data_IF_922061121233
#
_entry.id   IF_922061121233
#
_cell.length_a   1.000
_cell.length_b   1.000
_cell.length_c   1.000
_cell.angle_alpha   90.00
_cell.angle_beta   90.00
_cell.angle_gamma   90.00
#
_symmetry.space_group_name_H-M   'P 1'
#
loop_
_entity.id
_entity.type
_entity.pdbx_description
1 polymer ?
#
# COMPACT_ATOMS: atom_id res chain seq x y z
N UNK A 1 20.81 31.91 -50.47
CA UNK A 1 19.53 31.79 -49.50
C UNK A 1 18.77 30.56 -49.93
N UNK A 2 18.84 29.61 -48.64
CA UNK A 2 17.65 28.94 -48.09
C UNK A 2 16.91 29.26 -46.68
N UNK A 3 15.71 29.67 -46.74
CA UNK A 3 14.82 30.05 -45.90
C UNK A 3 14.78 28.60 -45.23
N UNK A 4 15.13 28.79 -43.93
CA UNK A 4 14.89 27.69 -42.72
C UNK A 4 13.89 27.66 -42.37
N UNK A 5 11.96 27.28 -42.43
CA UNK A 5 10.74 27.31 -42.11
C UNK A 5 11.08 26.59 -40.57
N UNK A 6 10.87 27.40 -39.49
CA UNK A 6 10.76 27.03 -38.30
C UNK A 6 9.41 26.49 -37.71
N UNK A 7 9.28 24.94 -37.85
CA UNK A 7 8.10 24.31 -37.36
C UNK A 7 7.50 25.12 -36.06
N UNK A 8 6.09 25.22 -36.07
CA UNK A 8 6.02 25.91 -34.44
C UNK A 8 5.67 24.40 -33.60
N UNK A 9 6.56 24.77 -32.52
CA UNK A 9 6.07 23.95 -31.15
C UNK A 9 4.75 23.42 -31.04
N UNK A 10 4.32 22.59 -31.40
CA UNK A 10 3.06 22.07 -30.83
C UNK A 10 2.93 21.85 -29.45
N UNK A 11 2.55 22.77 -28.78
CA UNK A 11 1.90 22.47 -27.25
C UNK A 11 1.20 21.71 -27.32
N UNK A 12 1.21 20.58 -26.54
CA UNK A 12 0.48 19.50 -26.40
C UNK A 12 -0.27 20.19 -25.19
N UNK A 13 -1.30 20.82 -24.84
CA UNK A 13 -2.02 20.73 -24.04
C UNK A 13 -3.04 20.07 -24.03
N UNK A 14 -2.56 18.97 -22.78
CA UNK A 14 -3.18 17.87 -22.55
C UNK A 14 -4.41 18.26 -21.69
N UNK A 15 -5.56 18.19 -22.45
CA UNK A 15 -6.44 18.46 -22.11
C UNK A 15 -7.08 17.89 -21.10
N UNK A 16 -6.83 18.36 -19.73
CA UNK A 16 -7.93 18.03 -18.77
C UNK A 16 -8.91 17.75 -18.37
N UNK A 17 -9.78 17.40 -19.06
CA UNK A 17 -11.31 17.26 -18.56
C UNK A 17 -11.61 16.56 -17.76
N UNK A 18 -11.88 17.98 -16.29
CA UNK A 18 -11.77 17.33 -15.71
C UNK A 18 -13.56 16.84 -14.76
N UNK A 19 -12.93 15.12 -14.53
CA UNK A 19 -14.25 14.63 -14.00
C UNK A 19 -15.07 15.30 -12.81
N UNK A 20 -16.00 14.95 -13.28
CA UNK A 20 -17.00 15.47 -11.78
C UNK A 20 -16.86 14.87 -10.79
N UNK A 21 -17.28 15.27 -9.37
CA UNK A 21 -17.21 14.95 -8.11
C UNK A 21 -17.72 13.47 -8.00
N UNK A 22 -18.94 13.61 -8.69
CA UNK A 22 -19.47 12.44 -8.38
C UNK A 22 -18.85 11.32 -9.09
N UNK A 23 -18.42 11.53 -10.55
CA UNK A 23 -17.74 10.29 -10.90
C UNK A 23 -16.82 9.71 -10.53
N UNK A 24 -15.69 10.43 -9.92
CA UNK A 24 -14.66 10.58 -9.04
C UNK A 24 -14.92 9.77 -7.35
N UNK A 25 -16.05 9.90 -7.19
CA UNK A 25 -16.96 9.17 -6.03
C UNK A 25 -17.00 7.98 -6.25
N UNK A 26 -17.53 7.73 -7.60
CA UNK A 26 -17.81 6.28 -8.02
C UNK A 26 -16.81 5.73 -8.25
N UNK A 27 -15.57 6.24 -9.03
CA UNK A 27 -14.74 5.24 -9.05
C UNK A 27 -13.81 4.97 -8.04
N UNK A 28 -13.18 6.19 -6.93
CA UNK A 28 -12.94 5.61 -5.28
C UNK A 28 -13.91 4.66 -4.84
N UNK A 29 -15.30 4.37 -5.10
CA UNK A 29 -16.04 3.48 -3.80
C UNK A 29 -15.53 2.21 -4.82
N UNK A 30 -15.24 2.10 -6.45
CA UNK A 30 -15.42 0.56 -6.97
C UNK A 30 -14.00 0.29 -6.82
N UNK A 31 -12.80 1.40 -6.46
CA UNK A 31 -11.64 0.84 -5.96
C UNK A 31 -11.27 0.51 -4.65
N UNK A 32 -12.25 1.10 -3.66
CA UNK A 32 -12.37 0.48 -2.34
C UNK A 32 -13.23 -0.93 -2.02
N UNK A 33 -13.65 -1.48 -3.13
CA UNK A 33 -14.21 -2.90 -3.08
C UNK A 33 -13.04 -3.69 -3.16
N UNK A 34 -11.47 -3.44 -4.03
CA UNK A 34 -10.50 -3.98 -4.53
C UNK A 34 -9.76 -4.37 -2.97
N UNK A 35 -10.14 -5.90 -2.65
CA UNK A 35 -9.14 -6.26 -1.67
C UNK A 35 -7.87 -7.06 -2.37
N UNK A 36 -6.75 -6.68 -1.21
CA UNK A 36 -5.26 -7.39 -1.11
C UNK A 36 -5.42 -8.96 -1.49
N UNK A 37 -5.53 -9.56 -2.62
CA UNK A 37 -5.48 -11.19 -2.63
C UNK A 37 -4.54 -12.31 -1.95
N UNK A 38 -3.49 -11.02 -1.29
CA UNK A 38 -2.86 -11.67 -0.22
C UNK A 38 -3.26 -11.92 1.41
N UNK A 39 -4.13 -10.46 1.54
CA UNK A 39 -4.47 -10.01 2.60
C UNK A 39 -5.83 -9.47 2.59
N UNK A 40 -7.11 -10.59 2.14
CA UNK A 40 -8.30 -10.11 1.49
C UNK A 40 -9.57 -9.89 2.63
N UNK A 41 -8.80 -9.44 3.71
CA UNK A 41 -9.47 -8.89 4.90
C UNK A 41 -9.39 -6.58 4.53
N UNK A 42 -8.31 -6.60 4.19
CA UNK A 42 -8.14 -5.06 3.55
C UNK A 42 -8.25 -4.94 2.55
N UNK A 43 -8.45 -3.76 1.77
CA UNK A 43 -8.58 -3.05 0.52
C UNK A 43 -7.47 -2.43 -0.13
N UNK A 44 -7.38 -2.23 -1.09
CA UNK A 44 -6.43 -1.86 -1.76
C UNK A 44 -6.25 -0.49 -1.62
N UNK A 45 -7.43 0.49 -1.23
CA UNK A 45 -6.90 1.92 -0.41
C UNK A 45 -6.90 2.17 0.79
N UNK A 46 -7.05 1.04 1.45
CA UNK A 46 -6.85 1.06 3.05
C UNK A 46 -5.31 0.66 3.18
N UNK A 47 -4.71 -0.29 2.57
CA UNK A 47 -3.36 0.05 2.59
C UNK A 47 -2.71 1.04 1.41
N UNK A 48 -3.24 1.77 1.30
CA UNK A 48 -2.13 3.05 0.81
C UNK A 48 -1.82 2.69 -0.76
N UNK A 49 -1.91 1.51 -1.13
CA UNK A 49 -1.18 1.12 -2.35
C UNK A 49 -1.82 2.24 -3.21
N UNK A 50 -3.20 2.75 -3.62
CA UNK A 50 -3.59 3.72 -4.59
C UNK A 50 -3.20 5.03 -4.39
N UNK A 51 -2.84 5.77 -4.93
CA UNK A 51 -2.57 7.04 -4.92
C UNK A 51 -2.85 7.84 -5.23
N UNK A 52 -3.39 7.88 -6.30
CA UNK A 52 -4.41 8.79 -7.44
C UNK A 52 -5.19 8.55 -8.20
N UNK A 53 -6.40 9.29 -8.37
CA UNK A 53 -7.12 8.34 -9.32
C UNK A 53 -7.50 9.82 -10.22
N UNK A 54 -7.44 9.67 -11.39
CA UNK A 54 -6.99 11.23 -11.91
C UNK A 54 -8.24 10.92 -13.51
N UNK A 55 -8.55 11.84 -14.52
CA UNK A 55 -8.76 11.77 -15.80
C UNK A 55 -7.70 12.44 -17.03
N UNK A 56 -7.13 11.53 -17.35
CA UNK A 56 -6.19 12.13 -18.35
C UNK A 56 -6.69 11.66 -19.88
N UNK A 57 -6.56 12.68 -20.31
CA UNK A 57 -6.91 12.52 -21.78
C UNK A 57 -8.32 11.92 -22.03
N UNK A 58 -9.03 11.66 -21.35
CA UNK A 58 -10.18 11.21 -21.10
C UNK A 58 -10.70 10.02 -20.99
N UNK A 59 -9.72 9.36 -20.31
CA UNK A 59 -9.09 8.37 -19.92
C UNK A 59 -9.40 8.28 -18.25
N UNK A 60 -9.67 7.04 -17.40
CA UNK A 60 -9.13 7.25 -16.26
C UNK A 60 -7.92 6.76 -15.84
N UNK A 61 -7.31 7.25 -14.92
CA UNK A 61 -5.82 6.77 -14.66
C UNK A 61 -6.11 6.88 -13.60
N UNK A 62 -5.15 5.47 -13.05
CA UNK A 62 -4.62 4.86 -11.03
C UNK A 62 -3.37 4.44 -11.21
N UNK A 63 -3.21 5.58 -10.32
CA UNK A 63 -1.65 5.44 -9.83
C UNK A 63 -1.69 4.58 -8.75
N UNK A 64 -0.52 3.43 -8.85
CA UNK A 64 -0.75 2.86 -7.67
C UNK A 64 1.03 2.81 -7.29
N UNK A 65 0.95 2.15 -5.66
CA UNK A 65 2.27 2.10 -5.36
C UNK A 65 2.57 0.80 -4.27
N UNK A 66 3.23 -0.53 -4.79
CA UNK A 66 3.08 -1.53 -4.23
C UNK A 66 3.79 -1.19 -2.95
N UNK A 67 3.42 -2.30 -1.90
CA UNK A 67 4.00 -2.65 -0.63
C UNK A 67 5.86 -2.71 -0.65
N UNK A 68 5.90 -3.29 -1.87
CA UNK A 68 7.67 -3.37 -1.82
C UNK A 68 7.83 -3.71 -3.54
N UNK A 69 8.57 -3.37 -3.96
CA UNK A 69 9.03 -3.45 -5.35
C UNK A 69 8.80 -4.72 -6.44
N UNK A 70 8.74 -5.99 -5.82
CA UNK A 70 8.60 -7.25 -5.98
C UNK A 70 7.97 -7.91 -5.39
N UNK A 71 6.58 -6.88 -5.16
CA UNK A 71 5.04 -8.17 -4.94
C UNK A 71 4.67 -8.60 -6.28
N UNK A 72 4.21 -10.01 -5.96
CA UNK A 72 3.83 -10.71 -7.01
C UNK A 72 2.00 -10.33 -7.62
N UNK A 73 1.44 -10.07 -6.38
CA UNK A 73 0.49 -9.24 -5.77
C UNK A 73 -0.25 -8.05 -6.97
N UNK A 74 1.08 -7.15 -7.34
CA UNK A 74 0.66 -6.12 -8.16
C UNK A 74 0.07 -6.13 -9.10
N UNK A 75 0.16 -7.68 -10.18
CA UNK A 75 -0.58 -7.64 -11.14
C UNK A 75 -2.14 -7.74 -11.42
N UNK A 76 -2.50 -8.52 -10.13
CA UNK A 76 -3.70 -9.13 -9.60
C UNK A 76 -4.28 -7.78 -9.40
N UNK A 77 -4.08 -7.07 -8.40
CA UNK A 77 -4.33 -6.13 -7.71
C UNK A 77 -4.65 -4.56 -9.47
N UNK A 78 -3.70 -4.78 -10.04
CA UNK A 78 -4.23 -3.59 -11.60
C UNK A 78 -5.04 -4.06 -12.24
N UNK A 79 -5.41 -5.48 -12.50
CA UNK A 79 -6.56 -6.27 -13.07
C UNK A 79 -7.84 -5.97 -12.07
N UNK A 80 -8.28 -6.30 -11.27
CA UNK A 80 -8.36 -6.19 -10.34
C UNK A 80 -9.30 -4.90 -10.08
N UNK A 81 -8.75 -3.18 -9.77
CA UNK A 81 -8.73 -1.96 -10.42
C UNK A 81 -9.86 -1.76 -11.46
N UNK A 82 -8.82 -2.27 -12.84
CA UNK A 82 -9.29 -2.02 -13.81
C UNK A 82 -10.76 -3.13 -14.31
N UNK A 83 -10.87 -3.93 -13.72
CA UNK A 83 -12.76 -4.74 -13.45
C UNK A 83 -13.26 -4.11 -12.77
N UNK A 84 -13.16 -3.78 -11.55
CA UNK A 84 -14.12 -3.15 -10.90
C UNK A 84 -14.51 -1.67 -11.30
N UNK A 85 -13.52 -0.77 -11.87
CA UNK A 85 -13.61 0.48 -12.78
C UNK A 85 -14.82 0.51 -13.74
N UNK A 86 -14.73 -0.72 -14.80
CA UNK A 86 -15.44 -0.88 -15.76
C UNK A 86 -16.66 -1.32 -15.33
N UNK A 87 -16.50 -2.15 -14.60
CA UNK A 87 -18.09 -2.70 -13.49
C UNK A 87 -18.99 -1.47 -13.32
N UNK A 88 -18.29 -0.33 -12.46
CA UNK A 88 -19.00 0.01 -11.93
C UNK A 88 -19.35 1.77 -12.84
N UNK A 89 -19.02 2.04 -13.89
CA UNK A 89 -18.89 3.16 -14.75
C UNK A 89 -19.19 2.69 -16.04
N UNK A 90 -18.76 1.46 -16.17
CA UNK A 90 -18.63 1.00 -17.82
C UNK A 90 -17.38 1.60 -18.41
N UNK A 91 -16.59 2.43 -17.82
CA UNK A 91 -14.98 3.06 -18.52
C UNK A 91 -13.70 2.18 -18.85
N UNK A 92 -12.99 1.98 -19.33
CA UNK A 92 -11.46 1.90 -19.34
C UNK A 92 -10.74 2.40 -18.29
N UNK A 93 -9.83 1.87 -17.67
CA UNK A 93 -8.90 3.03 -16.36
C UNK A 93 -7.49 2.13 -17.27
N UNK A 94 -6.72 2.97 -17.18
CA UNK A 94 -5.46 2.43 -16.83
C UNK A 94 -4.60 2.72 -15.79
N UNK A 95 -4.35 1.68 -15.19
CA UNK A 95 -3.32 1.46 -13.83
C UNK A 95 -1.90 1.26 -13.86
N UNK A 96 -1.44 2.68 -13.39
CA UNK A 96 0.50 3.12 -13.59
C UNK A 96 1.03 2.58 -12.45
N UNK A 97 1.79 1.82 -11.88
CA UNK A 97 2.35 1.09 -11.28
C UNK A 97 3.69 2.08 -11.03
N UNK A 98 4.22 3.00 -9.91
CA UNK A 98 5.07 4.36 -9.99
C UNK A 98 5.74 3.15 -8.29
N UNK A 99 6.99 3.35 -8.07
CA UNK A 99 7.81 2.73 -7.31
C UNK A 99 8.61 4.08 -6.05
N UNK A 100 8.27 4.97 -6.83
CA UNK A 100 9.13 6.48 -6.33
C UNK A 100 7.68 7.27 -5.97
N UNK A 101 7.50 7.96 -4.80
CA UNK A 101 8.02 7.29 -3.60
C UNK A 101 7.98 6.15 -2.94
N UNK A 102 8.80 5.76 -2.52
CA UNK A 102 8.44 3.86 -1.99
C UNK A 102 7.15 4.61 -1.18
N UNK A 103 6.81 3.05 -0.97
CA UNK A 103 5.67 2.57 -0.45
C UNK A 103 5.98 2.87 1.08
N UNK A 104 5.13 3.46 2.30
CA UNK A 104 5.61 3.32 3.69
C UNK A 104 4.42 2.95 4.44
N UNK A 105 4.20 2.85 5.83
CA UNK A 105 3.32 1.53 6.27
C UNK A 105 2.11 2.90 6.88
N UNK A 106 2.92 4.11 7.02
CA UNK A 106 2.14 5.47 8.05
C UNK A 106 1.07 5.90 6.28
N UNK A 107 0.94 5.43 4.85
CA UNK A 107 0.18 5.14 4.13
C UNK A 107 -1.21 4.37 4.67
N UNK A 108 -1.11 3.41 5.67
CA UNK A 108 -2.21 2.54 5.74
C UNK A 108 -3.37 3.82 6.58
N UNK A 109 -4.52 3.21 6.14
CA UNK A 109 -5.48 3.90 6.63
C UNK A 109 -5.80 3.25 8.10
N UNK A 110 -6.27 4.52 9.12
CA UNK A 110 -6.43 3.61 10.42
C UNK A 110 -7.89 2.35 10.23
N UNK A 111 -8.41 2.44 9.66
CA UNK A 111 -9.38 1.34 9.31
C UNK A 111 -8.89 -0.09 8.87
N UNK A 112 -7.91 0.30 7.88
CA UNK A 112 -7.01 -1.07 7.67
C UNK A 112 -6.10 -1.03 8.59
N UNK A 113 -5.99 -1.01 9.55
CA UNK A 113 -4.85 -1.37 10.38
C UNK A 113 -5.64 -1.93 11.65
N UNK A 114 -6.96 -1.64 11.92
CA UNK A 114 -7.95 -2.37 12.73
C UNK A 114 -8.46 -3.72 12.31
N UNK A 115 -8.84 -3.70 10.85
CA UNK A 115 -9.11 -4.66 10.03
C UNK A 115 -7.67 -5.74 9.96
N UNK A 116 -6.61 -5.54 10.08
CA UNK A 116 -5.62 -6.39 10.16
C UNK A 116 -5.22 -7.09 11.63
N UNK A 117 -5.74 -5.90 12.41
CA UNK A 117 -5.69 -6.74 14.16
C UNK A 117 -7.19 -7.73 14.19
N UNK A 118 -8.09 -7.67 14.04
CA UNK A 118 -9.32 -8.07 14.03
C UNK A 118 -9.00 -9.57 13.35
N UNK A 119 -8.27 -9.45 12.20
CA UNK A 119 -7.62 -10.26 11.51
C UNK A 119 -6.79 -11.80 12.30
N UNK A 120 -6.23 -11.05 13.21
CA UNK A 120 -5.36 -11.65 13.79
C UNK A 120 -3.76 -11.56 13.46
N UNK A 121 -3.69 -10.10 12.05
CA UNK A 121 -2.38 -10.09 12.02
C UNK A 121 -1.65 -8.59 12.59
N UNK A 122 -0.80 -9.02 13.38
CA UNK A 122 -0.26 -7.78 14.13
C UNK A 122 0.33 -6.52 13.03
N UNK A 123 -0.52 -5.35 13.24
CA UNK A 123 -0.39 -4.46 12.28
C UNK A 123 1.17 -3.81 12.36
N UNK A 124 2.15 -3.05 11.55
CA UNK A 124 3.14 -2.47 11.68
C UNK A 124 3.27 -1.75 12.56
N UNK A 125 4.08 -1.69 13.58
CA UNK A 125 4.41 -0.63 14.57
C UNK A 125 4.26 1.07 14.02
N UNK A 126 3.85 2.05 14.70
CA UNK A 126 4.16 3.17 14.39
C UNK A 126 5.36 3.38 14.23
N UNK A 127 6.03 3.81 12.69
CA UNK A 127 7.43 3.98 13.12
C UNK A 127 8.32 4.46 14.13
N UNK A 128 8.90 3.75 15.24
CA UNK A 128 9.31 3.98 16.26
C UNK A 128 10.49 5.56 15.43
N UNK A 129 9.92 6.77 15.85
CA UNK A 129 10.39 8.16 15.65
C UNK A 129 11.60 7.63 16.32
N UNK A 130 12.58 7.66 15.21
CA UNK A 130 14.37 7.64 15.55
C UNK A 130 14.74 8.63 16.84
N UNK A 131 14.10 8.99 17.89
CA UNK A 131 14.61 10.04 18.94
C UNK A 131 15.24 8.81 19.73
N UNK A 132 15.87 7.67 19.56
CA UNK A 132 16.57 6.92 20.54
C UNK A 132 17.48 8.14 21.19
N UNK A 133 17.67 8.27 22.06
CA UNK A 133 18.60 9.14 22.94
C UNK A 133 19.74 8.32 23.26
N UNK A 134 20.70 8.27 22.64
CA UNK A 134 21.83 7.74 22.88
C UNK A 134 22.25 7.97 24.26
N UNK A 135 21.66 7.00 24.92
CA UNK A 135 22.45 6.88 26.06
C UNK A 135 23.49 5.65 26.26
N UNK A 136 24.58 5.78 26.30
CA UNK A 136 25.78 5.37 25.51
C UNK A 136 25.76 4.29 26.76
N UNK A 137 24.84 2.87 26.94
CA UNK A 137 25.52 1.35 27.31
C UNK A 137 25.18 0.38 26.25
N UNK A 138 26.02 -0.52 26.34
CA UNK A 138 25.96 -2.09 25.44
C UNK A 138 25.62 -1.74 24.16
N UNK A 139 27.16 -2.10 23.45
CA UNK A 139 27.46 -2.09 22.68
C UNK A 139 26.83 -3.29 22.04
N UNK A 140 24.98 -3.97 21.71
CA UNK A 140 24.39 -5.26 20.90
C UNK A 140 24.65 -4.95 19.80
N UNK A 141 25.37 -6.00 18.97
CA UNK A 141 25.38 -5.86 17.83
C UNK A 141 24.25 -7.17 17.49
N UNK A 142 23.46 -5.61 16.94
CA UNK A 142 21.82 -6.17 16.55
C UNK A 142 21.34 -4.99 16.48
N UNK A 143 20.48 -4.51 15.51
CA UNK A 143 19.69 -3.97 15.10
C UNK A 143 18.48 -4.09 16.48
N UNK A 144 17.88 -3.28 17.53
CA UNK A 144 16.92 -3.37 18.40
C UNK A 144 15.62 -3.54 17.40
N UNK A 145 15.11 -4.99 17.43
CA UNK A 145 13.83 -5.18 16.63
C UNK A 145 12.96 -4.58 17.51
N UNK A 146 11.87 -4.34 16.97
CA UNK A 146 10.62 -3.38 17.59
C UNK A 146 9.83 -4.82 18.29
N UNK A 147 9.44 -4.13 19.56
CA UNK A 147 8.67 -5.13 20.02
C UNK A 147 7.11 -5.59 19.46
N UNK A 148 6.61 -6.26 19.01
CA UNK A 148 5.25 -6.65 18.35
C UNK A 148 4.49 -7.00 19.49
N UNK A 149 2.99 -6.45 19.58
CA UNK A 149 2.36 -6.60 19.95
C UNK A 149 1.54 -7.96 19.58
N UNK A 150 1.02 -9.02 20.67
CA UNK A 150 0.17 -9.98 20.05
C UNK A 150 -1.46 -9.01 19.55
N UNK A 151 -1.91 -9.98 18.55
CA UNK A 151 -2.73 -9.33 18.02
C UNK A 151 -4.36 -9.55 19.08
N UNK A 152 -4.14 -11.03 19.31
CA UNK A 152 -4.81 -11.47 20.20
C UNK A 152 -5.13 -11.06 21.51
N UNK A 153 -3.97 -10.99 22.58
CA UNK A 153 -3.65 -11.12 23.82
C UNK A 153 -3.13 -9.73 24.04
N UNK A 154 -2.24 -8.75 23.14
CA UNK A 154 -2.34 -7.56 23.42
C UNK A 154 -0.76 -7.48 24.04
N UNK A 155 -0.22 -8.64 24.55
CA UNK A 155 1.44 -8.84 24.98
C UNK A 155 2.81 -8.42 23.89
N UNK A 156 3.31 -7.71 24.76
CA UNK A 156 4.67 -7.67 24.03
C UNK A 156 5.70 -8.67 24.14
N UNK A 157 5.05 -9.82 24.90
CA UNK A 157 6.48 -11.14 25.02
C UNK A 157 5.67 -11.91 23.68
N UNK A 158 6.12 -11.78 22.81
CA UNK A 158 6.74 -12.12 21.13
C UNK A 158 8.07 -12.06 21.05
N UNK A 159 8.13 -13.57 20.09
CA UNK A 159 9.11 -13.73 19.22
C UNK A 159 8.77 -14.28 17.77
N UNK A 160 10.01 -14.13 16.85
CA UNK A 160 9.87 -13.80 15.78
C UNK A 160 10.49 -15.42 15.16
N UNK A 161 9.57 -16.81 15.12
CA UNK A 161 9.56 -17.42 13.99
C UNK A 161 10.36 -17.58 12.62
N UNK A 162 9.88 -16.76 11.82
CA UNK A 162 10.05 -16.54 10.64
C UNK A 162 10.03 -15.01 9.94
N UNK A 163 11.03 -14.60 9.33
CA UNK A 163 11.34 -13.46 8.73
C UNK A 163 10.73 -13.54 7.83
N UNK A 164 9.70 -14.35 7.18
CA UNK A 164 8.66 -14.34 6.24
C UNK A 164 7.64 -15.51 6.04
N UNK A 165 6.54 -14.84 6.44
CA UNK A 165 5.38 -15.47 6.69
C UNK A 165 5.11 -16.04 5.32
N UNK A 166 3.77 -16.47 5.33
CA UNK A 166 2.66 -16.59 4.14
C UNK A 166 3.30 -15.99 2.75
N UNK A 167 3.34 -14.82 2.82
CA UNK A 167 4.05 -13.37 2.00
C UNK A 167 4.87 -12.77 2.26
N UNK A 168 6.08 -12.18 1.50
CA UNK A 168 7.48 -11.55 1.58
C UNK A 168 6.84 -10.57 2.62
N UNK A 169 5.44 -9.81 2.56
CA UNK A 169 5.64 -8.72 3.17
C UNK A 169 4.81 -8.76 4.98
N UNK A 170 4.70 -10.09 5.35
CA UNK A 170 4.54 -10.64 6.65
C UNK A 170 5.44 -11.33 7.09
N UNK A 171 6.00 -11.45 8.48
CA UNK A 171 6.96 -12.11 8.93
C UNK A 171 6.03 -13.19 10.37
N UNK A 172 6.21 -13.91 10.86
CA UNK A 172 5.58 -15.08 11.25
C UNK A 172 6.44 -14.69 12.68
N UNK A 173 5.01 -14.64 13.81
CA UNK A 173 5.56 -14.42 15.33
C UNK A 173 4.66 -15.94 16.34
N UNK A 174 5.26 -15.64 17.28
CA UNK A 174 4.52 -16.21 18.26
C UNK A 174 4.42 -15.63 19.72
N UNK A 175 3.41 -15.85 20.16
CA UNK A 175 3.41 -15.16 21.64
C UNK A 175 3.61 -16.22 22.72
N UNK A 176 4.21 -15.45 23.73
CA UNK A 176 4.90 -16.23 24.94
C UNK A 176 3.79 -16.29 25.85
N UNK A 177 2.37 -15.62 25.71
CA UNK A 177 1.64 -15.81 27.13
C UNK A 177 0.36 -16.12 26.73
N UNK A 178 0.10 -16.32 25.40
CA UNK A 178 -1.21 -16.43 24.98
C UNK A 178 -0.84 -18.36 23.99
N UNK A 179 0.28 -18.23 23.93
CA UNK A 179 1.19 -19.30 22.88
C UNK A 179 0.73 -19.26 21.52
N UNK A 180 -0.32 -18.41 20.76
CA UNK A 180 -0.53 -18.71 19.68
C UNK A 180 0.44 -17.51 18.64
N UNK A 181 0.29 -18.73 17.67
CA UNK A 181 1.21 -18.24 16.18
C UNK A 181 0.59 -16.56 15.42
N UNK A 182 1.25 -15.78 14.93
CA UNK A 182 0.40 -15.20 14.17
C UNK A 182 1.20 -14.56 13.31
N UNK A 183 0.40 -13.60 11.88
CA UNK A 183 1.35 -13.13 11.21
C UNK A 183 1.54 -11.98 11.45
N UNK A 184 2.68 -10.90 11.40
CA UNK A 184 2.69 -9.33 11.76
C UNK A 184 3.60 -8.62 10.57
N UNK A 185 2.56 -7.98 9.59
CA UNK A 185 2.51 -7.08 8.52
C UNK A 185 4.08 -6.15 9.11
N UNK A 186 5.35 -6.52 8.16
CA UNK A 186 6.49 -5.64 8.17
C UNK A 186 6.32 -4.22 8.06
N UNK A 187 7.08 -3.59 8.52
CA UNK A 187 6.93 -1.87 8.25
C UNK A 187 7.77 -1.81 7.24
N UNK A 188 8.01 -0.85 6.16
CA UNK A 188 8.24 -0.49 4.81
C UNK A 188 8.93 0.69 4.88
#
# INVERSE_FOLDING_TARGET
>A
MRHVETLPHARFVTDRMHATEQELAAVWRAIGSVVDPEIPVVSVVELGIVRSVERVAGAWEVTVTPTYSGCPATRVIEDDIRMAIAAAIGERAHVVTVLAPAWTTDWIAPEGLAKLRAAGIAPPGAAASHDVAVTARAVTFGRPRPAVACPNCGSLRTAELARFGSTACKAQYRCADCLEPFDYFKPH
#
